data_IF_346627378483
#
_entry.id   IF_346627378483
#
_cell.length_a   1.000
_cell.length_b   1.000
_cell.length_c   1.000
_cell.angle_alpha   90.00
_cell.angle_beta   90.00
_cell.angle_gamma   90.00
#
_symmetry.space_group_name_H-M   'P 1'
#
loop_
_entity.id
_entity.type
_entity.pdbx_description
1 polymer ?
#
# COMPACT_ATOMS: atom_id res chain seq x y z
N UNK A 1 39.55 20.35 -2.86
CA UNK A 1 38.22 20.82 -3.04
C UNK A 1 37.23 19.63 -3.07
N UNK A 2 37.07 19.15 -2.04
CA UNK A 2 36.43 17.59 -2.10
C UNK A 2 35.30 17.34 -1.43
N UNK A 3 34.31 18.40 -2.22
CA UNK A 3 33.05 18.93 -1.62
C UNK A 3 32.24 18.13 -2.88
N UNK A 4 30.94 16.96 -2.18
CA UNK A 4 29.78 16.67 -2.98
C UNK A 4 30.18 15.29 -4.10
N UNK A 5 30.45 14.29 -3.77
CA UNK A 5 29.76 12.84 -3.91
C UNK A 5 28.57 12.43 -3.40
N UNK A 6 28.93 13.14 -1.90
CA UNK A 6 27.77 12.37 -1.11
C UNK A 6 26.42 12.56 -1.04
N UNK A 7 25.91 13.34 -1.53
CA UNK A 7 24.92 14.16 -1.84
C UNK A 7 23.65 13.44 -2.20
N UNK A 8 24.00 12.97 -3.38
CA UNK A 8 23.29 11.93 -4.52
C UNK A 8 22.94 10.70 -4.17
N UNK A 9 23.18 10.09 -3.18
CA UNK A 9 23.22 8.67 -2.06
C UNK A 9 21.99 8.93 -1.54
N UNK A 10 21.31 10.46 -1.28
CA UNK A 10 20.35 10.28 -0.48
C UNK A 10 19.00 10.17 -1.24
N UNK A 11 17.92 10.85 -2.21
CA UNK A 11 17.33 10.21 -2.76
C UNK A 11 16.93 8.68 -3.71
N UNK A 12 18.04 8.54 -4.33
CA UNK A 12 17.84 6.77 -4.92
C UNK A 12 17.87 5.72 -3.95
N UNK A 13 18.52 6.25 -2.77
CA UNK A 13 18.44 5.24 -1.96
C UNK A 13 16.92 4.60 -1.14
N UNK A 14 16.38 6.35 -0.85
CA UNK A 14 15.41 6.14 -0.51
C UNK A 14 14.20 5.26 -1.17
N UNK A 15 14.34 5.90 -2.52
CA UNK A 15 13.51 5.49 -3.40
C UNK A 15 13.14 3.93 -3.08
N UNK A 16 14.58 3.13 -3.39
CA UNK A 16 14.88 2.07 -3.24
C UNK A 16 14.26 1.16 -2.12
N UNK A 17 14.73 2.05 -0.69
CA UNK A 17 14.14 1.50 0.53
C UNK A 17 12.88 1.47 0.43
N UNK A 18 11.74 2.58 -0.11
CA UNK A 18 10.81 2.43 0.01
C UNK A 18 9.83 1.35 -0.99
N UNK A 19 10.49 1.26 -2.36
CA UNK A 19 10.07 0.22 -2.83
C UNK A 19 10.15 -1.27 -1.82
N UNK A 20 11.08 -1.36 -1.47
CA UNK A 20 11.59 -2.67 -0.79
C UNK A 20 10.83 -2.83 0.16
N UNK A 21 10.35 -1.69 1.13
CA UNK A 21 9.25 -1.53 2.27
C UNK A 21 7.61 -1.98 1.64
N UNK A 22 7.43 -1.43 0.40
CA UNK A 22 5.97 -1.83 0.08
C UNK A 22 5.88 -3.25 -0.39
N UNK A 23 6.83 -4.23 -0.77
CA UNK A 23 7.16 -5.23 -0.58
C UNK A 23 6.89 -6.15 0.45
N UNK A 24 7.78 -5.73 1.84
CA UNK A 24 7.62 -6.02 3.15
C UNK A 24 6.07 -6.37 3.71
N UNK A 25 4.96 -5.06 3.06
CA UNK A 25 4.04 -4.88 3.79
C UNK A 25 3.11 -6.02 3.00
N UNK A 26 3.06 -6.48 1.63
CA UNK A 26 2.51 -7.10 1.01
C UNK A 26 3.14 -8.76 1.74
N UNK A 27 4.30 -9.21 1.65
CA UNK A 27 4.41 -10.06 3.13
C UNK A 27 3.85 -10.25 3.85
N UNK A 28 3.52 -9.22 4.64
CA UNK A 28 3.14 -9.29 6.05
C UNK A 28 1.37 -9.07 5.79
N UNK A 29 0.68 -8.73 4.88
CA UNK A 29 -0.58 -8.99 4.47
C UNK A 29 -0.78 -10.79 3.93
N UNK A 30 0.31 -11.17 3.38
CA UNK A 30 -0.19 -12.40 2.88
C UNK A 30 0.25 -13.66 4.25
N UNK A 31 1.08 -13.08 4.96
CA UNK A 31 1.70 -14.49 6.14
C UNK A 31 0.43 -13.86 7.48
N UNK A 32 -0.09 -12.51 7.46
CA UNK A 32 -1.57 -11.97 8.46
C UNK A 32 -2.57 -13.44 7.91
N UNK A 33 -2.98 -13.57 6.12
CA UNK A 33 -3.77 -14.48 5.35
C UNK A 33 -3.75 -15.62 6.24
N UNK A 34 -2.64 -16.16 5.50
CA UNK A 34 -2.18 -17.37 6.00
C UNK A 34 -2.39 -17.84 7.64
N UNK A 35 -1.84 -17.07 8.26
CA UNK A 35 -2.35 -17.32 10.16
C UNK A 35 -3.97 -17.45 10.20
N UNK A 36 -4.90 -16.49 9.28
CA UNK A 36 -6.17 -16.86 9.69
C UNK A 36 -6.74 -17.87 9.17
N UNK A 37 -6.33 -18.27 8.22
CA UNK A 37 -6.62 -19.74 7.16
C UNK A 37 -6.39 -20.82 7.92
N UNK A 38 -5.15 -20.91 8.69
CA UNK A 38 -4.40 -22.12 9.42
C UNK A 38 -5.25 -22.14 10.91
N UNK A 39 -5.63 -20.44 11.38
CA UNK A 39 -6.13 -21.29 12.99
C UNK A 39 -7.68 -21.22 12.13
N UNK A 40 -8.63 -21.28 11.59
CA UNK A 40 -9.55 -21.37 10.90
C UNK A 40 -9.63 -23.14 10.44
N UNK A 41 -8.86 -23.21 10.10
CA UNK A 41 -8.28 -24.79 9.30
C UNK A 41 -8.41 -25.17 10.63
N UNK A 42 -7.67 -25.31 11.62
CA UNK A 42 -7.36 -25.67 12.96
C UNK A 42 -8.29 -26.36 13.57
N UNK A 43 -9.26 -24.88 14.10
CA UNK A 43 -10.19 -24.99 14.82
C UNK A 43 -11.31 -25.85 13.85
N UNK A 44 -11.87 -25.95 12.87
CA UNK A 44 -12.52 -26.78 11.86
C UNK A 44 -12.36 -28.29 12.27
N UNK A 45 -10.60 -28.72 12.26
CA UNK A 45 -10.08 -30.27 11.99
C UNK A 45 -10.02 -30.97 13.63
N UNK A 46 -10.02 -30.00 15.10
CA UNK A 46 -9.60 -30.46 15.99
C UNK A 46 -11.48 -31.22 16.31
N UNK A 47 -11.12 -32.68 17.03
CA UNK A 47 -12.73 -33.07 17.35
C UNK A 47 -13.01 -32.25 17.94
N UNK A 48 -14.53 -32.23 17.72
CA UNK A 48 -15.63 -31.90 18.75
C UNK A 48 -16.03 -32.26 20.14
N UNK A 49 -15.62 -31.06 20.74
CA UNK A 49 -15.82 -31.12 22.44
C UNK A 49 -14.56 -30.97 23.11
N UNK A 50 -13.39 -31.26 22.50
CA UNK A 50 -11.84 -30.64 22.72
C UNK A 50 -11.72 -28.63 23.30
N UNK A 51 -12.16 -27.95 22.89
CA UNK A 51 -12.48 -26.85 23.12
C UNK A 51 -13.02 -26.42 24.22
N UNK A 52 -13.71 -27.81 24.94
CA UNK A 52 -14.21 -27.23 26.19
C UNK A 52 -14.03 -27.39 27.28
N UNK A 53 -12.06 -28.36 27.21
CA UNK A 53 -11.44 -28.92 28.26
C UNK A 53 -10.28 -27.57 28.10
N UNK A 54 -10.24 -27.48 29.97
CA UNK A 54 -9.16 -26.54 30.72
C UNK A 54 -8.23 -26.45 29.08
N UNK A 55 -7.30 -26.96 28.79
CA UNK A 55 -6.22 -27.19 27.74
C UNK A 55 -6.70 -26.33 26.08
N UNK A 56 -8.03 -26.56 26.35
CA UNK A 56 -8.61 -26.22 24.47
C UNK A 56 -8.92 -25.13 25.21
N UNK A 57 -9.42 -24.49 26.02
CA UNK A 57 -9.90 -22.84 26.45
C UNK A 57 -8.27 -21.92 26.09
N UNK A 58 -7.42 -22.67 26.97
CA UNK A 58 -6.25 -21.72 26.80
C UNK A 58 -5.64 -21.40 25.64
N UNK A 59 -5.70 -22.73 24.82
CA UNK A 59 -5.50 -22.63 23.14
C UNK A 59 -6.59 -21.76 22.52
N UNK A 60 -7.36 -21.72 22.76
CA UNK A 60 -8.16 -20.66 21.87
C UNK A 60 -7.81 -19.10 22.43
N UNK A 61 -7.51 -18.76 23.97
CA UNK A 61 -7.27 -17.56 24.13
C UNK A 61 -5.96 -17.13 23.74
N UNK A 62 -5.19 -17.92 23.58
CA UNK A 62 -3.56 -17.88 23.05
C UNK A 62 -4.15 -17.74 21.61
N UNK A 63 -4.79 -18.32 20.51
CA UNK A 63 -4.86 -18.13 19.16
C UNK A 63 -5.73 -16.46 18.64
N UNK A 64 -7.04 -16.59 20.10
CA UNK A 64 -7.31 -15.05 19.89
C UNK A 64 -6.27 -13.87 20.00
N UNK A 65 -5.16 -13.99 21.02
CA UNK A 65 -4.23 -13.17 21.37
C UNK A 65 -3.30 -12.69 20.36
N UNK A 66 -3.13 -13.93 19.57
CA UNK A 66 -1.98 -14.17 18.47
C UNK A 66 -2.50 -13.32 17.11
N UNK A 67 -3.74 -14.01 16.76
CA UNK A 67 -4.98 -12.84 15.80
C UNK A 67 -4.81 -10.96 16.23
N UNK A 68 -5.37 -11.25 17.46
CA UNK A 68 -5.26 -9.47 17.91
C UNK A 68 -4.08 -8.93 17.73
N UNK A 69 -3.06 -9.60 18.07
CA UNK A 69 -1.31 -8.94 17.63
C UNK A 69 -1.32 -8.68 16.69
N UNK A 70 -1.28 -10.07 15.86
CA UNK A 70 -0.79 -9.88 14.52
C UNK A 70 -1.35 -8.72 13.67
N UNK A 71 -2.69 -9.14 14.00
CA UNK A 71 -3.84 -7.85 13.40
C UNK A 71 -3.61 -6.08 13.60
N UNK A 72 -3.36 -6.21 14.58
CA UNK A 72 -2.92 -4.87 14.89
C UNK A 72 -1.64 -4.51 14.51
N UNK A 73 -0.42 -5.29 14.54
CA UNK A 73 0.81 -4.66 14.24
C UNK A 73 0.79 -4.91 12.64
N UNK A 74 0.28 -5.36 11.80
CA UNK A 74 -0.28 -4.90 10.24
C UNK A 74 -1.15 -3.38 10.21
N UNK A 75 -2.37 -4.02 11.21
CA UNK A 75 -3.03 -2.15 11.08
C UNK A 75 -1.91 -1.31 11.36
N UNK A 76 -1.20 -1.17 12.35
CA UNK A 76 -0.20 -0.43 12.50
C UNK A 76 0.83 0.29 11.30
N UNK A 77 0.98 -0.85 10.46
CA UNK A 77 1.72 -0.72 9.19
C UNK A 77 1.29 -0.37 8.31
N UNK A 78 -0.22 -0.65 8.23
CA UNK A 78 -0.91 -0.19 7.24
C UNK A 78 -1.36 1.92 7.34
N UNK A 79 -1.71 1.68 8.80
CA UNK A 79 -1.60 2.88 9.09
C UNK A 79 -1.01 4.25 9.02
N UNK A 80 -0.11 3.83 9.13
CA UNK A 80 1.36 4.78 8.98
C UNK A 80 1.63 5.11 7.60
N UNK A 81 1.04 3.76 6.74
CA UNK A 81 1.72 4.66 4.98
C UNK A 81 -0.19 5.28 4.55
N UNK A 82 -0.87 5.13 5.74
CA UNK A 82 -2.28 6.23 4.98
C UNK A 82 -1.38 7.38 5.10
N UNK A 83 -1.05 7.61 6.66
CA UNK A 83 -0.72 9.00 6.71
C UNK A 83 0.40 9.44 5.78
N UNK A 84 1.46 8.54 5.46
CA UNK A 84 2.49 9.15 4.21
C UNK A 84 2.08 9.16 3.09
N UNK A 85 1.39 8.44 2.77
CA UNK A 85 0.52 8.54 0.85
C UNK A 85 -0.20 9.80 1.08
N UNK A 86 -1.19 10.50 2.02
CA UNK A 86 -1.92 11.39 2.15
C UNK A 86 -1.09 12.56 1.57
N UNK A 87 -0.16 12.80 2.32
CA UNK A 87 1.35 13.61 1.74
C UNK A 87 1.88 13.47 0.57
N UNK A 88 2.40 12.52 0.02
CA UNK A 88 2.98 12.28 -1.08
C UNK A 88 1.66 12.25 -2.06
N UNK A 89 0.70 11.98 -2.50
CA UNK A 89 -0.18 11.66 -3.23
C UNK A 89 -1.38 12.67 -3.34
N UNK A 90 -1.29 13.95 -2.27
CA UNK A 90 -1.91 15.23 -2.34
C UNK A 90 -1.50 16.08 -3.67
N UNK A 91 0.20 16.04 -3.65
CA UNK A 91 0.60 16.58 -4.61
C UNK A 91 0.71 16.27 -6.37
N UNK A 92 0.54 14.94 -6.18
CA UNK A 92 1.41 14.20 -7.93
C UNK A 92 -0.26 14.14 -8.86
N UNK A 93 -1.29 13.60 -7.65
CA UNK A 93 -2.78 13.61 -7.81
C UNK A 93 -3.47 15.16 -8.31
N UNK A 94 -2.81 16.53 -7.94
CA UNK A 94 -3.22 17.84 -8.69
C UNK A 94 -2.76 18.08 -9.66
N UNK A 95 -1.75 17.49 -10.12
CA UNK A 95 -0.95 17.32 -11.81
C UNK A 95 -1.64 16.61 -12.59
N UNK A 96 -1.84 14.91 -12.08
CA UNK A 96 -2.28 14.33 -12.95
C UNK A 96 -4.16 14.88 -13.82
N UNK A 97 -4.30 15.57 -12.63
CA UNK A 97 -5.95 15.91 -12.95
C UNK A 97 -6.10 17.41 -13.73
N UNK A 98 -4.45 18.09 -12.88
CA UNK A 98 -4.31 18.95 -14.19
C UNK A 98 -4.29 19.10 -16.07
N UNK A 99 -3.13 17.66 -16.03
CA UNK A 99 -2.88 17.53 -17.66
C UNK A 99 -4.15 16.80 -18.28
N UNK A 100 -5.00 16.20 -17.41
CA UNK A 100 -6.56 15.01 -17.74
C UNK A 100 -7.38 16.31 -18.21
N UNK A 101 -7.34 17.28 -17.43
CA UNK A 101 -8.06 19.20 -18.35
C UNK A 101 -7.66 19.44 -18.89
N UNK A 102 -6.39 19.52 -19.52
CA UNK A 102 -5.48 19.50 -20.78
C UNK A 102 -5.72 18.97 -21.84
N UNK A 103 -5.90 17.93 -21.67
CA UNK A 103 -6.00 17.03 -22.97
C UNK A 103 -7.44 16.74 -23.41
N UNK A 104 -8.20 17.25 -22.28
CA UNK A 104 -10.01 17.26 -22.26
C UNK A 104 -9.82 18.68 -23.13
N UNK A 105 -9.79 19.87 -23.00
CA UNK A 105 -9.63 21.00 -23.93
C UNK A 105 -8.92 21.21 -25.04
N UNK A 106 -7.86 20.36 -25.18
CA UNK A 106 -7.43 20.12 -26.75
C UNK A 106 -8.57 19.33 -27.72
N UNK A 107 -9.26 18.34 -27.17
CA UNK A 107 -10.70 17.41 -27.26
C UNK A 107 -11.45 17.97 -28.18
N UNK A 108 -11.75 19.09 -27.00
CA UNK A 108 -12.64 20.21 -27.53
C UNK A 108 -11.92 21.41 -27.92
N UNK A 109 -11.16 21.37 -28.86
CA UNK A 109 -10.80 22.75 -29.66
C UNK A 109 -10.81 21.96 -31.57
N UNK A 110 -12.32 23.31 -31.18
CA UNK A 110 -12.92 22.64 -32.71
C UNK A 110 -11.60 22.70 -34.37
N UNK A 111 -11.26 21.48 -34.79
CA UNK A 111 -10.52 21.43 -35.65
C UNK A 111 -10.60 22.58 -36.84
N UNK A 112 -11.68 23.52 -36.38
CA UNK A 112 -11.73 24.69 -37.72
C UNK A 112 -10.02 25.61 -38.26
N UNK A 113 -9.36 24.80 -38.73
CA UNK A 113 -8.42 25.07 -39.97
C UNK A 113 -7.90 26.44 -39.71
N UNK A 114 -6.55 26.91 -39.67
CA UNK A 114 -6.40 28.25 -39.82
C UNK A 114 -6.19 27.38 -41.63
N UNK A 115 -7.29 28.20 -42.38
CA UNK A 115 -6.90 28.89 -44.27
C UNK A 115 -6.43 29.65 -43.79
N UNK A 116 -5.02 30.01 -43.99
CA UNK A 116 -4.69 31.24 -44.77
C UNK A 116 -3.33 30.48 -45.82
N UNK A 117 -3.06 30.13 -46.54
CA UNK A 117 -2.19 29.80 -46.77
C UNK A 117 -2.24 30.93 -48.09
N UNK A 118 -1.68 32.09 -47.35
CA UNK A 118 -1.04 33.31 -48.69
C UNK A 118 -2.27 34.35 -49.16
N UNK A 119 -2.53 35.20 -48.67
CA UNK A 119 -2.78 36.10 -49.20
C UNK A 119 -1.53 36.99 -50.25
N UNK A 120 -1.52 37.23 -50.80
CA UNK A 120 -0.39 38.43 -51.86
C UNK A 120 -0.88 39.52 -51.35
#
# INVERSE_FOLDING_TARGET
MDGNKNQKLGPALAARAEVMHSRDRWSALLILAALWVTLIYTYVAVPHGFFATPVGLVLLIAAALLLLFNTSSVFAMLRHYREDRDYIYGQDLHHLDQNRQRLHDLSLRPAHVDTDPGAP
#
